data_IF_443178295966
#
_entry.id   IF_443178295966
#
_cell.length_a   1.000
_cell.length_b   1.000
_cell.length_c   1.000
_cell.angle_alpha   90.00
_cell.angle_beta   90.00
_cell.angle_gamma   90.00
#
_symmetry.space_group_name_H-M   'P 1'
#
loop_
_entity.id
_entity.type
_entity.pdbx_description
1 polymer ?
#
# COMPACT_ATOMS: atom_id res chain seq x y z
N UNK A 1 -10.21 -10.60 -50.57
CA UNK A 1 -10.34 -11.57 -49.33
C UNK A 1 -9.21 -11.92 -49.08
N UNK A 2 -7.91 -11.60 -48.49
CA UNK A 2 -6.55 -12.57 -48.10
C UNK A 2 -6.96 -12.17 -46.07
N UNK A 3 -7.27 -13.49 -45.78
CA UNK A 3 -6.85 -13.29 -44.41
C UNK A 3 -5.95 -14.06 -44.28
N UNK A 4 -5.02 -13.11 -43.26
CA UNK A 4 -3.31 -13.62 -43.34
C UNK A 4 -3.43 -13.26 -41.35
N UNK A 5 -2.90 -14.62 -41.19
CA UNK A 5 -2.66 -14.42 -39.72
C UNK A 5 -2.98 -14.27 -38.28
N UNK A 6 -4.05 -15.06 -38.23
CA UNK A 6 -4.20 -15.44 -36.52
C UNK A 6 -2.99 -15.86 -36.17
N UNK A 7 -2.19 -15.62 -35.36
CA UNK A 7 -0.59 -16.33 -34.65
C UNK A 7 -1.80 -17.02 -33.24
N UNK A 8 -1.56 -18.25 -33.43
CA UNK A 8 -2.04 -18.99 -32.23
C UNK A 8 -0.88 -19.33 -31.09
N UNK A 9 -0.79 -18.58 -29.95
CA UNK A 9 -0.59 -18.84 -28.69
C UNK A 9 1.05 -19.02 -29.07
N UNK A 10 1.83 -17.89 -28.62
CA UNK A 10 3.05 -17.73 -28.46
C UNK A 10 3.52 -18.07 -27.03
N UNK A 11 3.82 -19.28 -26.98
CA UNK A 11 4.32 -19.50 -25.52
C UNK A 11 5.36 -18.10 -24.88
N UNK A 12 5.43 -18.35 -23.16
CA UNK A 12 6.43 -17.39 -23.13
C UNK A 12 7.87 -17.44 -23.32
N UNK A 13 8.40 -16.81 -25.14
CA UNK A 13 9.70 -17.11 -24.81
C UNK A 13 10.51 -16.15 -23.52
N UNK A 14 10.85 -16.71 -22.86
CA UNK A 14 11.53 -15.74 -21.59
C UNK A 14 12.88 -15.32 -22.14
N UNK A 15 13.46 -15.67 -23.19
CA UNK A 15 14.78 -15.00 -23.98
C UNK A 15 14.80 -13.19 -24.74
N UNK A 16 13.09 -12.65 -24.80
CA UNK A 16 12.68 -11.41 -25.26
C UNK A 16 13.49 -10.13 -24.26
N UNK A 17 14.37 -9.32 -24.71
CA UNK A 17 14.60 -8.45 -23.99
C UNK A 17 13.35 -7.52 -22.94
N UNK A 18 12.36 -7.51 -23.62
CA UNK A 18 11.23 -6.85 -22.76
C UNK A 18 10.49 -7.93 -21.74
N UNK A 19 10.27 -9.08 -22.01
CA UNK A 19 10.18 -9.93 -21.20
C UNK A 19 11.14 -9.67 -19.92
N UNK A 20 12.46 -9.87 -20.09
CA UNK A 20 13.52 -9.96 -18.63
C UNK A 20 13.04 -8.22 -18.44
N UNK A 21 13.20 -7.15 -18.62
CA UNK A 21 13.15 -6.03 -18.39
C UNK A 21 11.63 -5.64 -17.55
N UNK A 22 10.34 -6.62 -17.99
CA UNK A 22 9.24 -6.69 -17.05
C UNK A 22 9.40 -7.40 -16.13
N UNK A 23 10.09 -8.37 -16.07
CA UNK A 23 10.28 -9.45 -14.65
C UNK A 23 11.09 -8.66 -14.12
N UNK A 24 12.24 -7.84 -14.40
CA UNK A 24 13.00 -7.56 -13.40
C UNK A 24 12.05 -6.47 -12.39
N UNK A 25 11.53 -5.64 -12.96
CA UNK A 25 10.75 -4.47 -13.21
C UNK A 25 9.57 -5.15 -11.97
N UNK A 26 8.72 -6.06 -12.35
CA UNK A 26 8.27 -6.27 -10.98
C UNK A 26 8.58 -7.54 -9.79
N UNK A 27 9.64 -7.84 -10.14
CA UNK A 27 10.43 -8.13 -8.82
C UNK A 27 10.85 -7.44 -7.94
N UNK A 28 10.99 -6.09 -8.70
CA UNK A 28 11.41 -4.97 -7.82
C UNK A 28 10.45 -4.39 -7.13
N UNK A 29 9.39 -4.13 -7.86
CA UNK A 29 8.25 -3.54 -6.89
C UNK A 29 7.46 -4.52 -5.54
N UNK A 30 7.98 -5.63 -5.87
CA UNK A 30 8.45 -6.49 -4.73
C UNK A 30 8.83 -5.90 -3.43
N UNK A 31 10.00 -5.16 -3.44
CA UNK A 31 10.86 -4.51 -2.65
C UNK A 31 10.38 -3.21 -1.99
N UNK A 32 10.11 -3.05 -0.88
CA UNK A 32 9.15 -1.57 0.19
C UNK A 32 10.41 -0.65 -0.40
N UNK A 33 11.23 -0.91 -0.15
CA UNK A 33 12.67 0.01 -0.35
C UNK A 33 12.79 1.07 -1.96
N UNK A 34 12.05 0.11 -3.08
CA UNK A 34 12.26 0.16 -4.51
C UNK A 34 10.73 1.39 -4.34
N UNK A 35 9.61 0.47 -3.94
CA UNK A 35 8.55 1.67 -4.02
C UNK A 35 8.59 2.49 -3.33
N UNK A 36 9.18 3.01 -2.37
CA UNK A 36 9.32 4.43 -1.63
C UNK A 36 10.27 5.20 -2.12
N UNK A 37 11.50 4.30 -3.21
CA UNK A 37 12.37 5.59 -3.83
C UNK A 37 11.30 6.43 -4.98
N UNK A 38 10.50 5.25 -5.71
CA UNK A 38 10.05 5.53 -7.07
C UNK A 38 9.30 6.84 -6.33
N UNK A 39 8.24 6.41 -5.37
CA UNK A 39 7.07 7.49 -4.56
C UNK A 39 7.99 9.11 -4.48
N UNK A 40 9.13 8.92 -3.76
CA UNK A 40 10.05 10.35 -3.38
C UNK A 40 10.97 10.53 -4.91
N UNK A 41 11.11 9.70 -5.97
CA UNK A 41 11.75 10.20 -7.00
C UNK A 41 10.85 10.79 -8.17
N UNK A 42 9.62 9.70 -8.38
CA UNK A 42 8.73 10.22 -9.13
C UNK A 42 7.00 10.31 -8.25
N UNK A 43 7.07 11.56 -7.93
CA UNK A 43 6.02 11.80 -7.39
C UNK A 43 4.54 11.81 -8.13
N UNK A 44 5.27 12.11 -9.67
CA UNK A 44 3.76 12.66 -10.85
C UNK A 44 3.29 10.87 -11.53
N UNK A 45 4.48 10.43 -10.91
CA UNK A 45 3.66 8.42 -11.54
C UNK A 45 2.25 8.16 -10.50
N UNK A 46 2.25 8.49 -9.16
CA UNK A 46 1.48 7.92 -8.21
C UNK A 46 0.59 8.91 -8.03
N UNK A 47 0.77 10.31 -8.08
CA UNK A 47 -0.61 11.24 -7.86
C UNK A 47 -0.78 11.94 -9.25
N UNK A 48 -2.03 12.06 -9.71
CA UNK A 48 -2.03 12.89 -10.53
C UNK A 48 -2.41 14.00 -9.77
N UNK A 49 -1.24 15.11 -10.82
CA UNK A 49 -1.39 16.49 -10.00
C UNK A 49 -2.73 16.72 -9.72
N UNK A 50 -3.17 16.92 -8.48
CA UNK A 50 -3.70 17.79 -7.30
C UNK A 50 -3.20 19.08 -7.60
N UNK A 51 -4.38 19.91 -8.48
CA UNK A 51 -4.04 21.25 -8.99
C UNK A 51 -2.94 22.36 -8.06
N UNK A 52 -2.38 23.13 -9.14
CA UNK A 52 -1.04 23.95 -8.46
C UNK A 52 -1.84 25.18 -7.91
N UNK A 53 -2.47 25.26 -7.00
CA UNK A 53 -3.50 26.21 -6.31
C UNK A 53 -2.41 27.41 -6.33
N UNK A 54 -1.24 27.41 -6.48
CA UNK A 54 -0.39 28.70 -6.58
C UNK A 54 0.75 29.42 -7.42
N UNK A 55 -0.19 29.80 -8.52
CA UNK A 55 0.52 30.32 -9.65
C UNK A 55 -1.41 30.96 -10.24
N UNK A 56 -1.72 32.06 -9.61
CA UNK A 56 -2.78 32.80 -10.31
C UNK A 56 -3.92 32.00 -11.03
N UNK A 57 -5.35 32.97 -10.90
CA UNK A 57 -6.33 32.33 -10.96
C UNK A 57 -6.47 33.17 -13.48
N UNK A 58 -5.68 32.33 -13.81
CA UNK A 58 -5.73 32.59 -15.43
C UNK A 58 -7.19 31.64 -15.55
N UNK A 59 -7.81 32.64 -15.91
CA UNK A 59 -9.64 32.40 -16.66
C UNK A 59 -9.36 31.24 -17.55
N UNK A 60 -10.68 30.42 -17.53
CA UNK A 60 -11.24 29.86 -18.59
C UNK A 60 -10.73 28.40 -18.96
N UNK A 61 -10.52 27.39 -18.36
CA UNK A 61 -9.93 25.99 -19.43
C UNK A 61 -10.62 25.04 -17.92
N UNK A 62 -11.66 24.61 -17.82
CA UNK A 62 -11.58 23.43 -17.46
C UNK A 62 -10.96 22.15 -18.31
N UNK A 63 -10.14 21.28 -17.34
CA UNK A 63 -9.44 20.45 -18.13
C UNK A 63 -10.14 19.28 -18.46
N UNK A 64 -10.01 19.19 -19.80
CA UNK A 64 -11.09 18.11 -20.13
C UNK A 64 -10.80 17.07 -19.48
N UNK A 65 -12.08 16.45 -19.71
CA UNK A 65 -11.47 14.93 -19.21
C UNK A 65 -11.04 13.50 -20.04
N UNK A 66 -10.76 14.37 -21.09
CA UNK A 66 -9.81 13.46 -21.76
C UNK A 66 -7.93 13.62 -21.66
N UNK A 67 -7.76 14.63 -21.24
CA UNK A 67 -6.43 15.33 -20.54
C UNK A 67 -5.70 14.44 -19.17
N UNK A 68 -7.06 13.83 -18.00
CA UNK A 68 -7.02 13.22 -17.08
C UNK A 68 -6.21 11.80 -17.44
N UNK A 69 -7.28 11.12 -18.50
CA UNK A 69 -6.64 9.47 -18.56
C UNK A 69 -5.32 9.67 -19.77
N UNK A 70 -4.85 10.88 -20.23
CA UNK A 70 -3.31 10.08 -21.05
C UNK A 70 -2.07 11.03 -19.97
N UNK A 71 -2.56 11.51 -18.41
CA UNK A 71 -1.41 11.89 -17.93
C UNK A 71 -0.50 10.60 -17.39
N UNK A 72 0.70 11.23 -16.96
CA UNK A 72 1.74 10.04 -16.54
C UNK A 72 1.25 9.08 -15.61
N UNK A 73 0.17 9.45 -14.05
CA UNK A 73 -0.35 8.61 -13.35
C UNK A 73 -1.19 7.77 -14.12
N UNK A 74 -1.81 8.07 -14.62
CA UNK A 74 -2.60 7.09 -15.71
C UNK A 74 -2.59 6.04 -16.33
N UNK A 75 -1.35 6.51 -17.36
CA UNK A 75 -0.30 5.87 -17.82
C UNK A 75 0.00 4.69 -17.15
N UNK A 76 0.80 4.87 -16.36
CA UNK A 76 1.41 4.13 -14.91
C UNK A 76 0.30 3.14 -14.71
N UNK A 77 -0.76 3.34 -14.03
CA UNK A 77 -1.92 2.74 -13.58
C UNK A 77 -2.41 1.82 -14.39
N UNK A 78 -2.49 2.07 -15.83
CA UNK A 78 -2.87 1.02 -16.80
C UNK A 78 -1.53 0.26 -16.96
N UNK A 79 -0.21 0.57 -17.27
CA UNK A 79 0.68 -0.02 -17.31
C UNK A 79 1.07 -1.41 -15.93
N UNK A 80 0.44 -1.00 -14.81
CA UNK A 80 0.63 -1.87 -13.61
C UNK A 80 -0.87 -2.89 -14.02
N UNK A 81 -1.44 -2.26 -14.65
CA UNK A 81 -3.03 -3.79 -14.55
C UNK A 81 -2.64 -4.72 -15.80
N UNK A 82 -2.27 -3.65 -16.88
CA UNK A 82 -1.05 -4.97 -17.67
C UNK A 82 -0.43 -5.99 -17.14
N UNK A 83 0.92 -5.23 -16.26
CA UNK A 83 1.52 -6.07 -15.13
C UNK A 83 0.77 -7.25 -14.63
N UNK A 84 -0.28 -6.74 -13.57
CA UNK A 84 -1.16 -7.64 -13.22
C UNK A 84 -2.19 -8.77 -13.82
N UNK A 85 -2.72 -8.28 -14.86
CA UNK A 85 -3.11 -9.08 -15.69
C UNK A 85 -2.42 -10.10 -16.87
N UNK A 86 -0.94 -9.96 -17.05
CA UNK A 86 -0.19 -10.61 -17.55
C UNK A 86 0.58 -11.90 -16.91
N UNK A 87 1.20 -11.53 -15.58
CA UNK A 87 1.71 -12.18 -14.51
C UNK A 87 0.73 -12.63 -13.56
N UNK A 88 -0.09 -12.98 -13.65
CA UNK A 88 -1.47 -13.67 -13.69
C UNK A 88 -1.75 -15.02 -13.91
N UNK A 89 -1.53 -15.19 -14.95
CA UNK A 89 -1.53 -16.27 -15.83
C UNK A 89 -0.34 -17.43 -15.88
N UNK A 90 -1.23 -18.59 -15.55
CA UNK A 90 0.01 -19.38 -14.86
C UNK A 90 1.12 -19.94 -15.82
N UNK A 91 1.70 -19.38 -17.35
CA UNK A 91 2.35 -19.33 -18.13
C UNK A 91 3.43 -18.14 -17.53
N UNK A 92 3.35 -17.32 -17.04
CA UNK A 92 4.26 -16.02 -16.50
C UNK A 92 4.45 -16.69 -15.10
N UNK A 93 3.46 -16.47 -14.35
CA UNK A 93 3.96 -16.38 -12.73
C UNK A 93 4.82 -17.99 -12.06
N UNK A 94 5.07 -18.96 -13.28
CA UNK A 94 6.31 -19.75 -12.67
C UNK A 94 7.27 -18.83 -12.72
N UNK A 95 7.68 -17.82 -13.04
CA UNK A 95 9.16 -17.15 -13.38
C UNK A 95 9.41 -16.46 -12.07
N UNK A 96 8.03 -16.07 -11.16
CA UNK A 96 8.06 -14.89 -10.08
C UNK A 96 8.65 -15.89 -8.60
N UNK A 97 9.66 -15.44 -7.90
CA UNK A 97 9.78 -16.18 -7.02
C UNK A 97 9.08 -16.46 -6.14
N UNK A 98 8.16 -15.23 -5.41
CA UNK A 98 7.25 -15.43 -4.95
C UNK A 98 5.66 -14.87 -5.40
N UNK A 99 4.83 -15.56 -6.34
CA UNK A 99 4.08 -15.60 -7.00
C UNK A 99 2.81 -14.91 -6.28
N UNK A 100 2.75 -15.46 -5.56
CA UNK A 100 1.34 -14.84 -4.22
C UNK A 100 1.77 -13.50 -3.96
N UNK A 101 2.73 -12.92 -3.15
CA UNK A 101 2.92 -11.74 -2.92
C UNK A 101 3.12 -10.97 -3.95
N UNK A 102 4.32 -11.15 -4.68
CA UNK A 102 4.19 -9.92 -6.12
C UNK A 102 2.62 -9.66 -6.67
N UNK A 103 1.84 -10.56 -7.06
CA UNK A 103 0.45 -10.29 -7.44
C UNK A 103 -0.08 -9.27 -6.69
N UNK A 104 -0.19 -10.01 -5.31
CA UNK A 104 -0.76 -8.91 -4.04
C UNK A 104 -0.23 -7.44 -4.26
N UNK A 105 0.95 -7.59 -3.97
CA UNK A 105 1.59 -6.17 -4.23
C UNK A 105 1.17 -5.25 -5.55
N UNK A 106 1.29 -6.21 -6.87
CA UNK A 106 0.31 -5.77 -7.68
C UNK A 106 -0.98 -5.26 -7.50
N UNK A 107 -2.08 -5.94 -6.94
CA UNK A 107 -3.05 -5.59 -6.46
C UNK A 107 -2.78 -4.25 -5.68
N UNK A 108 -2.28 -4.16 -4.52
CA UNK A 108 -2.54 -3.05 -3.43
C UNK A 108 -1.61 -1.64 -4.35
N UNK A 109 -0.80 -1.90 -5.46
CA UNK A 109 -1.01 -0.73 -6.07
C UNK A 109 -1.70 -0.08 -7.22
N UNK A 110 -2.58 -0.81 -7.44
CA UNK A 110 -4.24 -0.82 -8.17
C UNK A 110 -4.88 0.50 -7.61
N UNK A 111 -4.66 0.20 -6.17
CA UNK A 111 -5.32 1.05 -5.22
C UNK A 111 -4.60 2.89 -5.12
N UNK A 112 -4.93 3.52 -5.29
CA UNK A 112 -4.81 5.28 -5.86
C UNK A 112 -4.38 5.99 -4.21
N UNK A 113 -5.27 5.05 -3.31
CA UNK A 113 -4.76 5.70 -2.18
C UNK A 113 -3.47 4.89 -1.55
N UNK A 114 -3.39 3.55 -1.93
CA UNK A 114 -2.05 3.19 -1.73
C UNK A 114 -0.82 3.68 -2.15
N UNK A 115 -0.98 3.95 -3.34
CA UNK A 115 -0.33 4.68 -4.31
C UNK A 115 0.35 6.11 -3.44
N UNK A 116 -0.17 6.77 -3.00
CA UNK A 116 -0.31 8.04 -2.24
C UNK A 116 0.52 8.09 -1.04
N UNK A 117 0.12 6.99 0.05
CA UNK A 117 0.68 6.47 0.84
C UNK A 117 2.13 5.63 0.84
N UNK A 118 2.25 5.42 -0.35
CA UNK A 118 3.54 4.92 -0.91
C UNK A 118 5.49 5.54 0.10
N UNK A 119 4.77 6.89 -0.08
CA UNK A 119 6.02 7.78 0.10
C UNK A 119 5.98 8.24 2.25
N UNK A 120 4.82 7.36 2.43
CA UNK A 120 4.88 7.02 4.21
C UNK A 120 5.93 6.17 4.55
N UNK A 121 6.49 6.46 5.56
CA UNK A 121 7.71 5.54 6.04
C UNK A 121 6.95 4.35 7.11
N UNK A 122 5.60 4.61 7.72
CA UNK A 122 5.14 3.59 8.34
C UNK A 122 4.50 2.61 7.15
N UNK A 123 4.29 3.05 5.55
CA UNK A 123 4.22 1.86 4.83
C UNK A 123 5.17 0.44 4.21
N UNK A 124 6.15 1.52 4.59
CA UNK A 124 7.54 0.44 3.89
C UNK A 124 7.68 -0.24 5.29
N UNK A 125 7.82 -0.17 6.60
CA UNK A 125 7.86 -0.90 7.22
C UNK A 125 6.66 -1.96 7.67
N UNK A 126 5.41 -1.88 7.10
CA UNK A 126 4.38 -2.85 7.08
C UNK A 126 4.13 -3.83 6.04
N UNK A 127 4.71 -3.28 4.88
CA UNK A 127 5.37 -3.77 3.62
C UNK A 127 6.51 -4.81 3.74
N UNK A 128 7.96 -4.56 4.61
CA UNK A 128 9.04 -4.97 4.85
C UNK A 128 8.33 -5.89 6.05
N UNK A 129 8.18 -5.77 7.01
CA UNK A 129 7.66 -6.63 7.75
C UNK A 129 6.83 -8.15 7.25
N UNK A 130 6.36 -8.36 5.79
CA UNK A 130 5.65 -8.66 5.21
C UNK A 130 3.89 -9.52 6.26
N UNK A 131 3.31 -9.37 5.09
CA UNK A 131 1.98 -8.92 5.88
C UNK A 131 1.43 -10.33 6.70
N UNK A 132 2.13 -10.56 7.11
CA UNK A 132 2.22 -12.02 8.23
C UNK A 132 1.70 -10.90 9.79
N UNK A 133 2.24 -9.68 9.26
CA UNK A 133 1.62 -9.00 10.68
C UNK A 133 0.09 -7.81 10.19
N UNK A 134 -0.85 -8.47 9.70
CA UNK A 134 -2.35 -8.41 10.05
C UNK A 134 -2.60 -8.38 11.34
N UNK A 135 -1.59 -7.96 12.91
CA UNK A 135 -2.28 -7.21 13.71
C UNK A 135 -3.52 -6.17 13.74
N UNK A 136 -4.19 -6.14 13.50
CA UNK A 136 -4.49 -4.83 13.61
C UNK A 136 -4.26 -3.78 14.45
N UNK A 137 -3.34 -2.21 14.35
CA UNK A 137 -3.04 -1.39 15.20
C UNK A 137 -3.93 -1.25 16.16
N UNK A 138 -3.25 -1.53 16.80
CA UNK A 138 -3.36 -1.04 18.04
C UNK A 138 -2.65 -0.28 19.31
N UNK A 139 -3.49 1.56 18.90
CA UNK A 139 -2.59 2.21 19.41
C UNK A 139 -2.44 2.10 20.80
N UNK A 140 -1.11 2.89 21.01
CA UNK A 140 -0.58 2.45 22.42
C UNK A 140 -1.84 3.51 23.91
N UNK A 141 -2.65 2.61 24.33
CA UNK A 141 -3.28 3.38 25.14
C UNK A 141 -2.43 3.98 26.11
N UNK A 142 -2.31 5.42 26.22
CA UNK A 142 -1.71 6.40 27.29
C UNK A 142 -2.11 5.89 28.70
N UNK A 143 -0.77 5.24 29.04
CA UNK A 143 -0.44 4.84 30.51
C UNK A 143 -0.83 5.32 31.60
N UNK A 144 -2.45 5.89 32.11
CA UNK A 144 -3.08 6.05 33.06
C UNK A 144 -1.88 5.73 34.10
N UNK A 145 -0.74 6.58 34.49
CA UNK A 145 -0.05 6.54 35.72
C UNK A 145 -0.61 6.25 37.05
N UNK A 146 -0.12 5.23 37.81
CA UNK A 146 -1.20 4.96 38.69
C UNK A 146 -0.53 6.16 39.99
N UNK A 147 -2.16 6.58 39.77
CA UNK A 147 -2.10 7.42 41.02
C UNK A 147 -2.15 7.02 42.60
N UNK A 148 -0.31 7.35 42.91
CA UNK A 148 -0.17 6.73 44.28
C UNK A 148 -1.36 7.86 45.26
N UNK A 149 -2.05 6.61 45.77
CA UNK A 149 -2.57 7.71 47.37
C UNK A 149 -2.01 7.83 48.15
N UNK A 150 -1.95 8.98 48.60
CA UNK A 150 -1.38 9.45 50.07
C UNK A 150 -2.08 8.41 51.02
N UNK A 151 -1.18 8.07 52.35
CA UNK A 151 -2.13 7.33 53.09
C UNK A 151 -2.22 9.03 54.56
N UNK A 152 -4.30 9.00 54.69
CA UNK A 152 -4.09 9.85 55.60
C UNK A 152 -4.73 9.13 57.06
N UNK A 153 -3.64 8.81 58.15
CA UNK A 153 -3.68 8.89 59.20
C UNK A 153 -5.08 9.18 59.98
N UNK A 154 -6.16 8.52 60.75
CA UNK A 154 -7.09 9.42 61.43
C UNK A 154 -7.77 8.46 62.17
N UNK A 155 -7.44 8.14 63.32
CA UNK A 155 -7.91 7.67 64.80
C UNK A 155 -9.65 7.49 64.51
N UNK A 156 -10.05 6.53 64.90
CA UNK A 156 -10.43 5.80 66.24
C UNK A 156 -11.22 6.48 67.20
N UNK A 157 -12.18 5.41 67.25
CA UNK A 157 -13.12 4.79 68.66
C UNK A 157 -13.70 4.33 68.78
N UNK A 158 -13.90 3.01 69.82
CA UNK A 158 -14.49 2.21 69.91
C UNK A 158 -15.97 1.78 70.65
N UNK A 159 -16.65 1.25 70.43
CA UNK A 159 -17.57 0.11 71.69
C UNK A 159 -17.87 -0.92 71.39
N UNK A 160 -18.16 -1.62 71.75
CA UNK A 160 -18.39 -3.29 71.72
C UNK A 160 -19.68 -3.69 72.47
N UNK A 161 -19.54 -4.72 72.74
CA UNK A 161 -20.59 -5.95 73.98
C UNK A 161 -21.72 -6.29 73.10
N UNK A 162 -21.42 -7.72 72.95
CA UNK A 162 -21.61 -9.12 73.48
C UNK A 162 -23.12 -9.47 73.61
N UNK A 163 -23.06 -11.01 73.31
CA UNK A 163 -24.05 -11.86 73.83
C UNK A 163 -24.71 -12.21 72.40
N UNK A 164 -24.92 -13.52 71.98
CA UNK A 164 -25.61 -15.01 72.53
C UNK A 164 -26.48 -14.94 73.10
N UNK A 165 -27.50 -15.52 72.29
CA UNK A 165 -28.10 -16.96 73.15
C UNK A 165 -29.40 -17.05 72.05
N UNK A 166 -29.24 -18.68 71.84
CA UNK A 166 -30.19 -19.51 71.24
C UNK A 166 -31.24 -19.44 70.44
#
# INVERSE_FOLDING_TARGET
MASAAETPSQTPIPATPRFKIELEFVLALANPDYLQYLGVTMPHLFNPSENTNNTKPAAFGAKSKKDSDNSDAACFARYLEYLLNYWRKPEYSQYLTHPAATIRNLELLQNEQFRRDITHPALRERLAEGFAGFAPYVPPVPEQQPQDGEPGEGTGEANGVAGNDV
#
